data_IF_198940053945
#
_entry.id   IF_198940053945
#
_cell.length_a   1.000
_cell.length_b   1.000
_cell.length_c   1.000
_cell.angle_alpha   90.00
_cell.angle_beta   90.00
_cell.angle_gamma   90.00
#
_symmetry.space_group_name_H-M   'P 1'
#
loop_
_entity.id
_entity.type
_entity.pdbx_description
1 polymer ?
#
# COMPACT_ATOMS: atom_id res chain seq x y z
N UNK A 1 -13.41 -10.29 15.59
CA UNK A 1 -12.57 -10.96 15.49
C UNK A 1 -11.12 -10.48 15.29
N UNK A 2 -10.15 -10.88 16.34
CA UNK A 2 -8.54 -10.51 16.46
C UNK A 2 -7.86 -10.83 15.19
N UNK A 3 -7.70 -9.36 14.59
CA UNK A 3 -6.95 -9.71 13.14
C UNK A 3 -5.32 -10.04 13.62
N UNK A 4 -4.94 -10.80 12.95
CA UNK A 4 -3.46 -11.18 13.10
C UNK A 4 -2.84 -9.82 12.96
N UNK A 5 -1.73 -9.80 13.93
CA UNK A 5 -1.08 -8.57 13.83
C UNK A 5 0.03 -8.55 13.25
N UNK A 6 0.73 -8.05 12.34
CA UNK A 6 1.26 -7.88 11.23
C UNK A 6 2.15 -6.97 11.95
N UNK A 7 3.97 -7.60 12.02
CA UNK A 7 5.35 -6.63 12.64
C UNK A 7 6.38 -6.57 11.91
N UNK A 8 6.03 -7.12 10.96
CA UNK A 8 7.34 -7.29 9.61
C UNK A 8 6.76 -5.10 9.17
N UNK A 9 8.60 -5.32 8.42
CA UNK A 9 7.57 -3.77 7.23
C UNK A 9 7.13 -3.79 6.24
N UNK A 10 5.92 -3.03 6.55
CA UNK A 10 4.52 -3.22 5.79
C UNK A 10 4.80 -2.26 4.86
N UNK A 11 4.13 -1.98 3.45
CA UNK A 11 3.95 -0.84 2.49
C UNK A 11 2.65 -1.13 1.69
N UNK A 12 2.08 0.62 1.61
CA UNK A 12 0.62 0.51 1.24
C UNK A 12 0.47 1.34 0.23
N UNK A 13 -0.10 1.30 -1.49
CA UNK A 13 0.01 2.31 -2.34
C UNK A 13 -2.07 2.32 -2.00
N UNK A 14 -2.68 3.19 -2.08
CA UNK A 14 -3.90 3.43 -2.23
C UNK A 14 -4.16 3.93 -4.19
N UNK A 15 -4.66 3.26 -4.94
CA UNK A 15 -5.36 3.80 -6.07
C UNK A 15 -6.28 4.61 -6.07
N UNK A 16 -6.52 5.57 -6.61
CA UNK A 16 -8.14 6.35 -6.76
C UNK A 16 -9.38 5.32 -7.46
N UNK A 17 -8.86 4.47 -7.92
CA UNK A 17 -10.89 3.52 -8.21
C UNK A 17 -10.58 2.47 -8.00
N UNK A 18 -9.86 1.92 -6.56
CA UNK A 18 -10.04 1.08 -6.09
C UNK A 18 -11.41 0.68 -5.07
N UNK A 19 -11.86 -0.20 -5.16
CA UNK A 19 -13.13 -0.21 -4.66
C UNK A 19 -13.46 0.20 -3.28
N UNK A 20 -12.44 -0.34 -2.41
CA UNK A 20 -12.10 -0.42 -1.52
C UNK A 20 -10.75 0.40 -0.70
N UNK A 21 -10.97 1.65 -0.35
CA UNK A 21 -10.10 2.71 0.30
C UNK A 21 -9.69 2.29 1.74
N UNK A 22 -9.38 2.00 2.54
CA UNK A 22 -9.31 1.56 4.17
C UNK A 22 -8.30 3.17 4.83
N UNK A 23 -9.27 3.70 5.53
CA UNK A 23 -8.80 4.77 6.53
C UNK A 23 -7.30 4.46 7.00
N UNK A 24 -6.20 4.95 6.97
CA UNK A 24 -4.65 4.71 7.38
C UNK A 24 -5.01 4.42 8.92
N UNK A 25 -5.93 5.12 9.49
CA UNK A 25 -5.41 4.35 10.90
C UNK A 25 -6.12 3.18 11.07
N UNK A 26 -6.91 1.95 10.52
CA UNK A 26 -7.19 0.85 10.36
C UNK A 26 -5.97 0.00 9.89
N UNK A 27 -5.52 0.70 8.43
CA UNK A 27 -4.31 -0.35 8.16
C UNK A 27 -2.69 -0.40 9.14
N UNK A 28 -2.92 0.73 10.17
CA UNK A 28 -1.95 1.06 11.36
C UNK A 28 -2.55 0.31 12.50
N UNK A 29 -3.71 0.24 12.49
CA UNK A 29 -4.28 -1.12 13.43
C UNK A 29 -3.53 -2.44 13.09
N UNK A 30 -3.86 -2.71 11.62
CA UNK A 30 -3.63 -3.94 11.37
C UNK A 30 -2.23 -4.30 11.17
N UNK A 31 -1.32 -3.49 10.56
CA UNK A 31 0.24 -3.63 10.20
C UNK A 31 0.86 -2.48 11.18
N UNK A 32 1.57 -2.99 12.48
CA UNK A 32 2.32 -2.35 13.78
C UNK A 32 3.57 -1.97 13.57
N UNK A 33 3.89 -2.08 12.09
CA UNK A 33 5.14 -1.62 10.96
C UNK A 33 5.01 -1.26 9.50
N UNK A 34 3.58 -0.11 9.31
CA UNK A 34 3.66 0.48 8.47
C UNK A 34 4.96 1.55 8.20
N UNK A 35 5.38 0.97 7.23
CA UNK A 35 6.82 1.97 6.75
C UNK A 35 6.89 3.20 5.37
N UNK A 36 5.61 2.68 5.10
CA UNK A 36 5.13 3.03 3.76
C UNK A 36 3.90 3.31 3.93
N UNK A 37 3.44 4.57 3.17
CA UNK A 37 2.23 4.99 3.01
C UNK A 37 1.80 6.01 1.93
N UNK A 38 1.26 5.52 0.53
CA UNK A 38 0.97 6.16 -0.64
C UNK A 38 -0.25 6.62 -1.38
N UNK A 39 -0.34 7.53 -2.36
CA UNK A 39 -1.54 7.59 -2.88
C UNK A 39 -1.12 7.99 -4.23
N UNK A 40 -1.60 6.71 -4.96
CA UNK A 40 -1.26 7.06 -6.61
C UNK A 40 -2.20 7.88 -7.29
N UNK A 41 -1.69 8.47 -8.34
CA UNK A 41 -2.23 9.73 -8.90
C UNK A 41 -3.27 9.24 -10.01
N UNK A 42 -3.49 7.85 -10.31
CA UNK A 42 -4.10 7.17 -10.91
C UNK A 42 -4.12 5.42 -10.57
N UNK A 43 -5.35 5.06 -11.46
CA UNK A 43 -5.70 3.27 -11.38
C UNK A 43 -6.57 3.21 -10.54
N UNK A 44 -6.84 1.95 -10.27
CA UNK A 44 -7.77 0.98 -9.33
C UNK A 44 -7.35 -0.39 -9.40
N UNK A 45 -8.14 -1.58 -9.39
CA UNK A 45 -8.36 -2.53 -8.56
C UNK A 45 -7.18 -3.45 -9.13
N UNK A 46 -6.79 -3.28 -10.56
CA UNK A 46 -5.85 -3.83 -11.23
C UNK A 46 -4.70 -3.20 -11.34
N UNK A 47 -4.34 -2.63 -10.56
CA UNK A 47 -3.23 -1.59 -10.53
C UNK A 47 -1.79 -2.22 -11.48
N UNK A 48 -1.34 -3.44 -11.05
CA UNK A 48 -0.26 -3.61 -12.18
C UNK A 48 -0.43 -3.43 -12.87
N UNK A 49 -1.91 -4.06 -13.79
CA UNK A 49 -2.19 -4.11 -15.31
C UNK A 49 -2.41 -2.65 -15.45
N UNK A 50 -3.39 -1.83 -14.97
CA UNK A 50 -4.04 -0.39 -15.43
C UNK A 50 -2.91 0.14 -15.43
N UNK A 51 -2.18 0.54 -14.77
CA UNK A 51 -0.50 0.85 -14.27
C UNK A 51 0.86 0.72 -14.14
N UNK A 52 1.10 -0.01 -14.97
CA UNK A 52 2.02 -1.03 -14.42
C UNK A 52 3.62 -0.07 -14.34
N UNK A 53 3.77 1.40 -14.74
CA UNK A 53 4.82 2.12 -14.44
C UNK A 53 4.62 2.32 -12.77
N UNK A 54 3.55 3.18 -12.57
CA UNK A 54 3.17 3.44 -11.17
C UNK A 54 3.18 2.99 -10.48
N UNK A 55 2.81 1.02 -10.54
CA UNK A 55 2.80 0.07 -9.86
C UNK A 55 4.20 -0.01 -9.61
N UNK A 56 4.98 -0.73 -10.39
CA UNK A 56 6.56 -0.79 -10.50
C UNK A 56 7.55 0.60 -9.47
N UNK A 57 7.17 1.79 -9.46
CA UNK A 57 7.65 2.49 -8.75
C UNK A 57 7.54 3.03 -8.03
N UNK A 58 5.97 2.58 -6.92
CA UNK A 58 5.47 2.57 -5.56
C UNK A 58 5.96 1.16 -5.03
N UNK A 59 6.39 0.01 -5.51
CA UNK A 59 7.64 -1.24 -5.12
C UNK A 59 8.59 -0.59 -5.16
N UNK A 60 9.58 -0.22 -5.59
CA UNK A 60 10.67 0.23 -5.77
C UNK A 60 11.50 1.32 -4.62
N UNK A 61 10.08 2.51 -4.55
CA UNK A 61 10.02 3.12 -3.31
C UNK A 61 9.83 2.62 -2.15
N UNK A 62 9.58 1.40 -1.76
CA UNK A 62 9.01 0.51 -0.43
C UNK A 62 10.46 0.09 -0.62
N UNK A 63 10.84 -0.76 -1.47
CA UNK A 63 11.96 -1.01 -1.84
C UNK A 63 13.36 -0.83 -1.08
N UNK A 64 13.47 0.80 -1.63
CA UNK A 64 14.46 1.79 -1.40
C UNK A 64 14.94 2.16 0.31
N UNK A 65 13.66 2.01 0.99
CA UNK A 65 13.53 2.38 2.40
C UNK A 65 14.66 1.20 3.23
N UNK A 66 15.11 0.34 2.54
CA UNK A 66 15.87 -0.62 3.16
C UNK A 66 17.24 -1.28 2.29
N UNK A 67 17.15 -0.24 1.39
CA UNK A 67 18.78 0.06 0.98
C UNK A 67 19.99 0.63 1.65
#
# INVERSE_FOLDING_TARGET
>A
MNAVKIDVPMGVTLFPKEFYTPPRAWAEKAFSNLVYWNRASRGGHFAAFEQPKIFAEEVRNFGRLFR
#
